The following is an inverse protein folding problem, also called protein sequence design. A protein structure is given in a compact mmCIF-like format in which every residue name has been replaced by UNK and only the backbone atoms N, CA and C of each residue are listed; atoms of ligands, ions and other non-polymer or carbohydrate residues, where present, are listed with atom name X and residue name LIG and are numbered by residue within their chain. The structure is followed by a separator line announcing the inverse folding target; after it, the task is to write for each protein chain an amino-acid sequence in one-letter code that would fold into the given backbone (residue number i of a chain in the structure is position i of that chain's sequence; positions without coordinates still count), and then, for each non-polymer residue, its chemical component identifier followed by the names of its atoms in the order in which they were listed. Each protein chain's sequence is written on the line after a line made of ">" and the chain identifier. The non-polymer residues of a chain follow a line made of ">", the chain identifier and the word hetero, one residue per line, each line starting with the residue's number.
data_IF_343114689067
#
_entry.id   IF_343114689067
#
_cell.length_a   1.000
_cell.length_b   1.000
_cell.length_c   1.000
_cell.angle_alpha   90.00
_cell.angle_beta   90.00
_cell.angle_gamma   90.00
#
_symmetry.space_group_name_H-M   'P 1'
#
loop_
_entity.id
_entity.type
_entity.pdbx_description
1 polymer ?
#
# COMPACT_ATOMS: atom_id res chain seq x y z
N UNK A 1 -18.28 5.17 -6.33
CA UNK A 1 -19.08 5.76 -5.64
C UNK A 1 -18.42 7.37 -6.04
N UNK A 2 -18.99 7.85 -6.43
CA UNK A 2 -19.47 9.74 -6.46
C UNK A 2 -20.37 10.28 -5.77
N UNK A 3 -19.56 11.78 -4.90
CA UNK A 3 -20.47 12.19 -3.87
C UNK A 3 -21.19 12.97 -4.72
N UNK A 4 -22.22 13.53 -4.81
CA UNK A 4 -22.64 14.75 -5.78
C UNK A 4 -22.69 16.25 -4.90
N UNK A 5 -21.77 16.75 -3.99
CA UNK A 5 -21.51 18.05 -3.43
C UNK A 5 -22.85 17.74 -2.41
N UNK A 6 -23.43 17.34 -2.65
CA UNK A 6 -24.89 18.44 -1.62
C UNK A 6 -25.18 16.93 -0.24
N UNK A 7 -24.09 16.48 0.72
CA UNK A 7 -24.30 16.39 2.03
C UNK A 7 -24.85 15.29 2.23
N UNK A 8 -25.33 14.43 1.03
CA UNK A 8 -25.75 12.76 1.26
C UNK A 8 -25.24 12.00 -0.03
N UNK A 9 -24.19 11.38 -0.07
CA UNK A 9 -23.19 10.57 -1.35
C UNK A 9 -24.79 9.58 -1.11
N UNK A 10 -25.68 9.64 -1.73
CA UNK A 10 -26.73 8.87 -2.20
C UNK A 10 -25.59 8.37 -3.25
N UNK A 11 -24.78 7.59 -3.69
CA UNK A 11 -24.22 6.51 -4.76
C UNK A 11 -25.70 5.52 -5.05
N UNK A 12 -25.88 5.40 -6.59
CA UNK A 12 -26.53 4.35 -6.79
C UNK A 12 -25.07 3.23 -7.27
N UNK A 13 -25.16 2.09 -6.21
CA UNK A 13 -24.03 1.37 -6.61
C UNK A 13 -24.66 0.68 -7.91
N UNK A 14 -22.79 0.73 -8.91
CA UNK A 14 -23.31 -0.24 -10.64
C UNK A 14 -23.78 -1.64 -10.34
N UNK A 15 -23.29 -2.33 -9.24
CA UNK A 15 -23.47 -3.37 -8.44
C UNK A 15 -24.55 -3.44 -7.17
N UNK A 16 -25.55 -3.97 -7.68
CA UNK A 16 -26.84 -3.76 -6.22
C UNK A 16 -26.08 -4.70 -4.89
N UNK A 17 -25.31 -5.22 -5.09
CA UNK A 17 -24.27 -5.96 -3.75
C UNK A 17 -23.31 -5.09 -3.11
N UNK A 18 -22.87 -4.06 -4.20
CA UNK A 18 -21.68 -3.36 -3.16
C UNK A 18 -22.19 -1.93 -2.01
N UNK A 19 -21.61 -1.51 -1.40
CA UNK A 19 -22.02 -0.15 -0.22
C UNK A 19 -20.66 0.41 -0.61
N UNK A 20 -21.27 1.84 -0.86
CA UNK A 20 -20.71 2.77 -0.18
C UNK A 20 -20.12 3.16 0.77
N UNK A 21 -19.06 3.16 1.20
CA UNK A 21 -18.30 3.52 2.34
C UNK A 21 -18.09 4.46 2.99
N UNK A 22 -18.28 5.48 3.52
CA UNK A 22 -17.27 6.88 3.29
C UNK A 22 -15.78 6.12 4.08
N UNK A 23 -14.77 7.76 3.38
CA UNK A 23 -13.33 7.48 3.55
C UNK A 23 -13.04 7.53 5.19
N UNK A 24 -13.74 8.07 5.76
CA UNK A 24 -13.67 8.57 7.36
C UNK A 24 -13.86 7.33 7.88
N UNK A 25 -14.53 6.71 7.68
CA UNK A 25 -15.12 4.89 8.13
C UNK A 25 -14.21 3.82 7.59
N UNK A 26 -13.79 3.64 6.42
CA UNK A 26 -12.85 2.80 5.97
C UNK A 26 -12.01 3.17 4.28
N UNK A 27 -11.14 4.23 4.19
CA UNK A 27 -10.66 4.28 3.19
C UNK A 27 -9.81 2.92 2.75
N UNK A 28 -10.21 2.28 1.30
CA UNK A 28 -9.22 1.84 0.63
C UNK A 28 -7.38 1.84 0.41
N UNK A 29 -6.77 1.30 1.21
CA UNK A 29 -5.57 1.77 0.88
C UNK A 29 -5.31 1.69 -0.61
N UNK A 30 -4.59 3.09 -1.07
CA UNK A 30 -3.94 3.21 -2.49
C UNK A 30 -2.92 2.38 -2.74
N UNK A 31 -2.77 0.77 -3.45
CA UNK A 31 -1.73 0.21 -3.36
C UNK A 31 -0.59 0.37 -4.84
N UNK A 32 -1.42 1.07 -5.65
CA UNK A 32 -0.75 1.51 -6.75
C UNK A 32 0.20 2.57 -6.72
N UNK A 33 1.48 2.29 -7.03
CA UNK A 33 2.68 3.10 -6.93
C UNK A 33 3.24 1.91 -6.12
N UNK A 34 2.94 1.20 -4.86
CA UNK A 34 3.24 -0.01 -4.19
C UNK A 34 4.39 -0.85 -4.89
N UNK A 35 4.46 -0.94 -6.35
CA UNK A 35 4.87 -1.95 -7.26
C UNK A 35 6.60 -2.54 -6.43
N UNK A 36 6.43 -3.79 -6.43
CA UNK A 36 7.34 -4.65 -6.41
C UNK A 36 8.21 -4.07 -4.85
N UNK A 37 7.69 -4.52 -3.70
CA UNK A 37 9.15 -4.15 -2.67
C UNK A 37 10.32 -4.97 -2.96
N UNK A 38 11.47 -4.53 -3.32
CA UNK A 38 12.87 -5.12 -3.57
C UNK A 38 13.37 -5.86 -2.33
N UNK A 39 13.20 -7.07 -2.53
CA UNK A 39 14.20 -7.64 -1.77
C UNK A 39 15.85 -7.67 -2.14
N UNK A 40 16.12 -7.08 -0.36
CA UNK A 40 16.96 -6.61 -0.79
C UNK A 40 18.69 -7.63 0.25
N UNK A 41 17.59 -8.20 0.53
CA UNK A 41 18.55 -9.63 1.43
C UNK A 41 17.43 -10.02 1.82
N UNK A 42 18.20 -11.86 1.88
CA UNK A 42 17.69 -13.24 2.66
C UNK A 42 18.35 -13.16 3.66
N UNK A 43 18.20 -13.45 4.73
CA UNK A 43 18.76 -13.57 5.90
C UNK A 43 18.29 -15.13 6.69
N UNK A 44 18.66 -15.73 7.66
CA UNK A 44 18.05 -16.83 8.13
C UNK A 44 17.18 -16.44 8.85
N UNK A 45 15.95 -16.87 8.80
CA UNK A 45 14.47 -16.62 9.77
C UNK A 45 13.68 -14.78 9.14
N UNK A 46 14.36 -14.24 8.50
CA UNK A 46 13.98 -13.16 7.72
C UNK A 46 14.38 -12.39 6.74
N UNK A 47 13.53 -11.64 5.89
CA UNK A 47 13.68 -10.91 4.74
C UNK A 47 14.37 -9.13 4.73
N UNK A 48 15.25 -8.29 4.16
CA UNK A 48 15.07 -7.37 4.17
C UNK A 48 14.32 -7.15 2.90
N UNK A 49 13.33 -6.00 3.65
CA UNK A 49 12.51 -4.96 2.50
C UNK A 49 13.07 -3.87 1.99
N UNK A 50 13.09 -3.32 0.46
CA UNK A 50 13.03 -1.81 0.29
C UNK A 50 11.26 -1.81 0.01
N UNK A 51 10.50 -1.00 0.69
CA UNK A 51 9.27 -0.34 0.16
C UNK A 51 9.41 0.69 -0.58
N UNK A 52 9.02 0.73 -1.56
CA UNK A 52 8.71 1.66 -2.73
C UNK A 52 7.10 2.18 -2.63
N UNK A 53 6.95 3.58 -1.85
CA UNK A 53 5.89 4.37 -2.30
C UNK A 53 5.80 5.10 -4.07
N UNK A 54 4.76 5.09 -4.72
CA UNK A 54 4.75 6.52 -5.57
C UNK A 54 4.39 7.52 -5.06
N UNK A 55 4.27 8.10 -6.04
CA UNK A 55 3.97 9.48 -5.46
C UNK A 55 2.24 10.04 -5.37
N UNK A 56 1.62 10.02 -4.81
CA UNK A 56 0.07 10.28 -5.25
C UNK A 56 0.04 11.88 -6.19
N UNK A 57 0.81 12.69 -5.66
CA UNK A 57 0.68 13.87 -6.57
C UNK A 57 0.53 13.41 -8.64
N UNK A 58 1.34 12.01 -8.63
CA UNK A 58 1.25 11.50 -10.14
C UNK A 58 0.02 10.97 -10.71
N UNK A 59 -0.68 10.17 -9.47
CA UNK A 59 -1.76 9.71 -9.61
C UNK A 59 -2.93 9.34 -11.25
N UNK A 60 -2.85 10.69 -11.25
CA UNK A 60 -3.91 11.22 -12.78
C UNK A 60 -3.15 10.57 -13.62
N UNK A 61 -1.82 10.43 -13.90
CA UNK A 61 -1.23 9.80 -15.16
C UNK A 61 -0.89 8.12 -14.72
N UNK A 62 -1.47 7.85 -13.70
CA UNK A 62 -1.07 5.97 -13.66
C UNK A 62 -2.25 5.68 -14.69
N UNK A 63 -1.29 4.69 -15.45
CA UNK A 63 -2.55 3.55 -16.32
C UNK A 63 -3.45 3.13 -15.52
N UNK A 64 -3.78 2.37 -14.49
CA UNK A 64 -4.95 1.76 -13.87
C UNK A 64 -5.53 2.42 -12.70
N UNK A 65 -5.63 3.81 -12.57
CA UNK A 65 -5.84 4.68 -11.06
C UNK A 65 -6.88 4.29 -10.88
N UNK A 66 -7.12 3.36 -9.24
CA UNK A 66 -8.59 3.32 -8.55
C UNK A 66 -9.41 4.27 -7.70
N UNK A 67 -8.43 5.47 -7.90
CA UNK A 67 -8.96 6.02 -7.05
C UNK A 67 -9.71 7.47 -7.72
N UNK A 68 -10.91 8.17 -7.10
CA UNK A 68 -11.63 9.21 -7.60
C UNK A 68 -10.30 10.40 -6.81
N UNK A 69 -9.74 11.24 -8.16
CA UNK A 69 -8.77 11.86 -8.01
C UNK A 69 -9.83 13.64 -8.09
N UNK A 70 -10.74 13.00 -8.31
CA UNK A 70 -11.97 14.62 -8.27
C UNK A 70 -12.29 14.54 -6.38
N UNK A 71 -12.21 13.59 -5.99
CA UNK A 71 -12.83 13.67 -4.70
C UNK A 71 -11.43 13.89 -3.93
N UNK A 72 -10.46 13.59 -4.13
CA UNK A 72 -9.15 13.96 -3.20
C UNK A 72 -7.92 15.02 -3.98
N UNK A 73 -8.61 16.24 -4.15
CA UNK A 73 -7.66 16.95 -4.65
C UNK A 73 -6.43 17.72 -3.99
N UNK A 74 -6.57 17.53 -2.92
CA UNK A 74 -5.64 17.77 -1.44
C UNK A 74 -4.66 16.74 -1.13
N UNK A 75 -5.12 15.51 -1.94
CA UNK A 75 -3.41 14.15 -2.20
C UNK A 75 -2.65 14.35 -3.41
N UNK A 76 -3.25 15.31 -4.45
CA UNK A 76 -2.57 15.82 -5.89
C UNK A 76 -2.22 17.12 -5.29
N UNK A 77 -1.88 18.12 -4.06
CA UNK A 77 -1.56 18.78 -4.07
C UNK A 77 -0.06 18.70 -3.51
N UNK A 78 1.06 19.05 -3.86
CA UNK A 78 2.33 18.89 -3.11
C UNK A 78 2.40 19.36 -1.94
N UNK A 79 1.76 20.57 -1.38
CA UNK A 79 1.52 21.67 -0.21
C UNK A 79 1.28 20.48 1.10
N UNK A 80 0.05 19.93 0.39
CA UNK A 80 -0.36 19.02 1.52
C UNK A 80 0.84 17.49 1.53
N UNK A 81 1.74 17.34 0.92
CA UNK A 81 2.61 16.27 1.57
C UNK A 81 3.76 16.96 1.75
N UNK A 82 4.26 17.92 1.37
CA UNK A 82 4.88 18.53 1.90
C UNK A 82 5.04 18.90 3.22
N UNK A 83 3.83 19.48 3.81
CA UNK A 83 3.79 20.34 5.36
C UNK A 83 4.54 21.53 5.49
N UNK A 84 4.96 21.45 7.17
CA UNK A 84 5.68 22.39 7.18
C UNK A 84 7.56 22.27 7.64
N UNK A 85 7.72 22.80 7.83
CA UNK A 85 9.47 23.00 8.11
C UNK A 85 9.69 21.72 8.95
N UNK A 86 8.32 21.87 10.34
CA UNK A 86 9.08 20.81 11.41
C UNK A 86 8.19 20.00 11.37
N UNK A 87 6.58 19.73 10.65
CA UNK A 87 5.84 18.71 10.77
C UNK A 87 5.48 18.38 9.23
N UNK A 88 5.91 16.59 8.79
CA UNK A 88 5.66 16.30 7.73
C UNK A 88 4.00 15.67 8.15
N UNK A 89 3.08 15.62 7.16
CA UNK A 89 1.86 14.98 7.48
C UNK A 89 1.74 13.78 8.06
N UNK A 90 0.85 13.00 8.78
CA UNK A 90 1.32 11.36 9.06
C UNK A 90 0.66 10.91 7.81
N UNK A 91 0.80 9.87 7.57
CA UNK A 91 0.28 8.83 6.80
C UNK A 91 0.28 7.37 7.42
N UNK A 92 -0.29 6.47 6.77
CA UNK A 92 -0.55 5.27 7.11
C UNK A 92 0.22 4.05 6.44
N UNK A 93 1.28 3.63 6.06
CA UNK A 93 1.87 2.38 5.00
C UNK A 93 0.95 0.97 5.64
N UNK A 94 0.56 0.28 4.74
CA UNK A 94 0.05 -0.90 4.75
C UNK A 94 1.38 -1.70 3.71
N UNK A 95 1.54 -3.21 4.31
CA UNK A 95 2.28 -4.09 4.14
C UNK A 95 1.28 -5.43 3.57
N UNK A 96 0.93 -5.98 2.91
CA UNK A 96 0.16 -6.90 2.78
C UNK A 96 1.55 -8.51 2.17
N UNK A 97 1.52 -9.75 2.37
CA UNK A 97 2.14 -10.40 2.08
C UNK A 97 1.89 -11.70 1.60
N UNK A 98 1.81 -12.45 0.86
CA UNK A 98 0.82 -13.59 0.72
C UNK A 98 1.51 -14.56 1.33
N UNK A 99 2.27 -14.73 2.65
CA UNK A 99 2.35 -15.95 3.34
C UNK A 99 2.27 -14.78 4.56
N UNK A 100 1.84 -15.83 6.12
CA UNK A 100 1.87 -15.49 7.09
C UNK A 100 3.11 -15.09 7.82
N UNK A 101 3.16 -13.80 8.21
CA UNK A 101 4.84 -13.39 8.72
C UNK A 101 4.52 -13.90 10.18
N UNK A 102 3.03 -14.33 10.80
CA UNK A 102 3.65 -15.04 11.86
C UNK A 102 4.05 -16.03 12.46
N UNK A 103 4.55 -17.01 11.32
CA UNK A 103 4.72 -18.24 11.48
C UNK A 103 6.52 -18.02 11.26
N UNK A 104 6.80 -16.87 11.02
CA UNK A 104 8.57 -16.72 11.65
C UNK A 104 9.11 -16.19 12.97
N UNK A 105 10.13 -15.60 12.43
CA UNK A 105 11.01 -15.51 13.51
C UNK A 105 11.10 -16.51 14.66
N UNK A 106 11.74 -15.81 16.25
CA UNK A 106 12.20 -16.78 17.13
C UNK A 106 11.13 -17.35 17.67
N UNK A 107 10.81 -18.42 17.97
CA UNK A 107 9.56 -19.40 18.19
C UNK A 107 8.60 -18.72 17.69
N UNK A 108 8.56 -18.90 16.30
CA UNK A 108 7.07 -18.12 15.96
C UNK A 108 6.25 -17.27 16.12
N UNK A 109 7.26 -16.36 16.78
CA UNK A 109 6.57 -14.83 17.19
C UNK A 109 6.46 -13.80 15.76
N UNK A 110 7.15 -14.01 14.93
CA UNK A 110 7.19 -13.37 13.94
C UNK A 110 6.43 -12.38 13.40
N UNK A 111 7.59 -11.10 12.85
CA UNK A 111 6.95 -9.74 13.31
C UNK A 111 7.34 -8.96 11.62
N UNK A 112 6.84 -7.89 11.66
CA UNK A 112 7.59 -6.83 10.61
C UNK A 112 7.91 -5.40 11.41
N UNK A 113 8.87 -4.84 10.94
CA UNK A 113 9.15 -4.03 11.56
C UNK A 113 9.46 -2.63 10.40
N UNK A 114 9.16 -1.84 10.10
CA UNK A 114 9.93 -0.36 9.89
C UNK A 114 10.05 0.60 10.70
N UNK A 115 11.80 1.49 10.65
CA UNK A 115 11.90 2.30 11.50
C UNK A 115 11.52 3.49 11.79
N UNK A 116 11.15 3.99 10.27
CA UNK A 116 10.54 5.12 10.53
C UNK A 116 9.22 5.36 10.48
N UNK A 117 8.63 4.25 11.15
CA UNK A 117 7.12 3.68 11.52
C UNK A 117 6.62 3.44 12.74
N UNK A 118 5.75 3.73 14.02
CA UNK A 118 5.39 2.90 14.48
C UNK A 118 4.12 1.80 14.14
N UNK A 119 4.55 0.45 14.83
CA UNK A 119 3.07 -0.66 14.69
C UNK A 119 2.14 0.05 14.50
N UNK A 120 1.38 -0.39 13.69
CA UNK A 120 -0.51 -0.38 13.93
C UNK A 120 -0.69 -1.50 14.11
N UNK A 121 -1.59 -2.02 13.38
CA UNK A 121 -2.48 -3.38 13.34
C UNK A 121 -1.47 -5.06 12.29
N UNK A 122 -1.79 -5.43 12.74
CA UNK A 122 -1.62 -6.95 11.78
C UNK A 122 -3.18 -7.99 12.13
N UNK A 123 -3.39 -8.14 10.41
CA UNK A 123 -4.35 -9.22 10.41
C UNK A 123 -4.49 -10.62 11.55
N UNK A 124 -5.46 -11.16 11.11
CA UNK A 124 -5.47 -12.53 12.11
C UNK A 124 -4.21 -13.89 11.48
N UNK A 125 -4.15 -13.41 10.50
CA UNK A 125 -3.73 -14.25 9.49
C UNK A 125 -2.26 -14.12 9.50
N UNK A 126 -1.57 -13.11 10.43
CA UNK A 126 -0.24 -12.48 9.93
C UNK A 126 0.08 -11.76 8.59
N UNK A 127 -0.93 -11.77 7.19
CA UNK A 127 -0.56 -11.77 5.82
C UNK A 127 -0.48 -10.12 5.99
N UNK A 128 -1.67 -8.91 6.64
CA UNK A 128 -1.39 -8.36 6.81
C UNK A 128 -0.85 -6.99 7.85
N UNK A 129 -0.26 -5.93 7.52
CA UNK A 129 0.28 -5.05 8.57
C UNK A 129 0.28 -3.65 8.12
N UNK A 130 -0.22 -2.74 9.30
CA UNK A 130 -0.07 -1.11 9.37
C UNK A 130 1.43 -0.70 10.04
N UNK A 131 1.35 0.59 9.18
CA UNK A 131 2.46 1.17 10.37
C UNK A 131 2.23 2.68 10.39
N UNK A 132 2.48 3.58 11.04
CA UNK A 132 1.89 4.83 11.21
C UNK A 132 3.47 5.62 11.34
N UNK A 133 3.06 6.78 10.28
CA UNK A 133 4.60 7.16 10.42
C UNK A 133 5.14 8.05 11.47
N UNK A 134 6.43 7.67 11.83
CA UNK A 134 7.18 8.96 12.99
C UNK A 134 7.28 10.19 12.06
N UNK A 135 7.12 11.19 13.34
CA UNK A 135 7.53 12.31 13.11
C UNK A 135 9.19 12.67 12.13
N UNK A 136 8.65 13.41 11.27
CA UNK A 136 9.87 13.45 9.95
C UNK A 136 9.95 12.81 9.08
N UNK A 137 9.05 11.74 9.00
CA UNK A 137 9.03 10.62 8.36
C UNK A 137 8.63 11.23 6.74
N UNK A 138 9.29 11.22 5.92
CA UNK A 138 8.77 12.31 4.57
C UNK A 138 8.39 11.43 3.27
N UNK A 139 6.52 11.10 3.31
CA UNK A 139 6.12 11.08 1.80
C UNK A 139 6.79 11.81 0.58
N UNK A 140 6.68 13.11 1.03
CA UNK A 140 6.76 14.33 -0.57
C UNK A 140 8.48 14.20 -0.67
N UNK A 141 8.82 14.30 -1.74
CA UNK A 141 10.44 14.48 -2.27
C UNK A 141 9.68 15.66 -3.56
N UNK A 142 10.84 16.38 -3.53
CA UNK A 142 10.91 17.56 -4.49
C UNK A 142 10.58 16.69 -5.98
N UNK A 143 10.35 17.53 -7.19
CA UNK A 143 10.04 16.28 -8.53
C UNK A 143 11.46 17.19 -8.98
N UNK A 144 11.67 15.99 -9.75
CA UNK A 144 12.37 16.41 -10.95
C UNK A 144 12.15 16.52 -12.76
N UNK A 145 13.17 16.65 -12.88
CA UNK A 145 13.41 16.62 -14.56
C UNK A 145 13.76 15.21 -14.87
N UNK A 146 12.98 14.86 -15.97
CA UNK A 146 13.66 13.07 -16.29
C UNK A 146 13.44 13.40 -17.70
N UNK A 147 14.57 13.36 -18.71
CA UNK A 147 14.56 13.54 -19.93
C UNK A 147 13.79 12.01 -20.56
N UNK A 148 13.65 11.68 -21.11
CA UNK A 148 13.40 10.54 -21.84
C UNK A 148 14.28 10.28 -22.78
N UNK A 149 15.19 9.36 -23.06
CA UNK A 149 16.43 8.97 -24.03
C UNK A 149 15.81 8.81 -25.11
N UNK A 150 14.39 8.10 -25.50
CA UNK A 150 13.94 7.89 -26.94
C UNK A 150 13.73 9.10 -27.50
N UNK A 151 12.64 10.03 -27.07
CA UNK A 151 11.88 10.67 -27.48
C UNK A 151 12.52 12.11 -27.24
N UNK A 152 13.53 12.02 -26.24
CA UNK A 152 14.25 13.89 -25.54
C UNK A 152 13.32 14.72 -25.40
N UNK A 153 11.99 14.25 -24.98
CA UNK A 153 10.71 14.93 -24.12
C UNK A 153 11.52 14.82 -22.77
N UNK A 154 11.64 16.15 -22.05
CA UNK A 154 11.62 16.55 -21.19
C UNK A 154 10.34 16.26 -19.67
N UNK A 155 10.22 15.57 -18.75
CA UNK A 155 9.12 15.58 -18.31
C UNK A 155 9.35 15.78 -16.56
N UNK A 156 8.59 16.83 -16.11
CA UNK A 156 8.48 16.57 -14.30
C UNK A 156 8.05 15.47 -13.79
N UNK A 157 8.74 14.67 -13.13
CA UNK A 157 8.25 13.47 -12.30
C UNK A 157 8.59 13.98 -10.79
N UNK A 158 7.83 13.59 -9.58
CA UNK A 158 7.76 13.41 -8.30
C UNK A 158 8.65 11.97 -8.58
N UNK A 159 9.49 11.84 -7.73
CA UNK A 159 10.78 10.79 -7.43
C UNK A 159 9.75 9.64 -6.03
N UNK A 160 9.70 7.98 -6.51
CA UNK A 160 9.27 7.42 -5.57
C UNK A 160 9.94 7.88 -4.24
N UNK A 161 9.45 7.26 -2.72
CA UNK A 161 9.62 7.29 -1.63
C UNK A 161 10.17 5.99 -1.48
N UNK A 162 10.97 5.69 -0.59
CA UNK A 162 11.54 4.30 0.01
C UNK A 162 11.88 4.15 1.27
N UNK A 163 11.20 3.14 2.05
CA UNK A 163 11.73 2.96 3.44
C UNK A 163 11.93 1.12 3.21
N UNK A 164 12.81 1.47 4.33
CA UNK A 164 13.39 0.04 4.67
C UNK A 164 12.94 -1.13 5.91
N UNK A 165 12.22 -1.98 5.62
CA UNK A 165 11.70 -2.70 6.23
C UNK A 165 12.89 -4.40 6.67
N UNK A 166 12.04 -5.15 7.54
CA UNK A 166 12.35 -6.37 7.88
C UNK A 166 11.36 -6.80 8.15
N UNK A 167 11.38 -8.39 8.17
CA UNK A 167 10.02 -9.09 7.76
C UNK A 167 10.35 -10.31 7.53
N UNK A 168 10.24 -11.29 9.33
CA UNK A 168 10.21 -12.45 9.69
C UNK A 168 9.69 -13.37 8.59
N UNK A 169 9.93 -14.36 8.57
CA UNK A 169 9.69 -15.70 7.39
C UNK A 169 9.83 -17.12 8.35
N UNK A 170 9.04 -17.77 7.96
CA UNK A 170 8.94 -19.33 8.00
C UNK A 170 10.53 -19.67 7.69
N UNK A 171 10.68 -20.64 8.36
CA UNK A 171 11.98 -21.82 8.00
C UNK A 171 12.02 -22.64 6.98
N UNK A 172 10.43 -22.79 7.16
CA UNK A 172 9.23 -23.80 6.32
C UNK A 172 9.17 -23.22 4.97
N UNK A 173 9.55 -24.59 4.02
CA UNK A 173 9.27 -23.52 2.02
C UNK A 173 7.68 -23.76 1.96
N UNK A 174 7.25 -24.13 2.74
CA UNK A 174 5.62 -24.49 2.33
C UNK A 174 4.70 -22.94 2.82
N UNK A 175 5.04 -22.74 4.09
CA UNK A 175 4.96 -21.29 4.89
C UNK A 175 5.39 -20.34 4.30
N UNK A 176 6.13 -20.06 3.43
CA UNK A 176 6.77 -18.88 2.49
C UNK A 176 5.96 -18.25 1.83
N UNK A 177 4.55 -19.11 1.09
CA UNK A 177 3.58 -18.70 0.01
C UNK A 177 4.51 -18.98 -1.19
N UNK A 178 3.61 -18.52 -2.61
CA UNK A 178 3.87 -18.67 -3.80
C UNK A 178 5.38 -18.08 -4.17
N UNK A 179 6.40 -17.68 -3.47
CA UNK A 179 7.52 -16.78 -3.75
C UNK A 179 8.19 -17.75 -3.69
N UNK A 180 9.60 -17.40 -4.69
CA UNK A 180 10.85 -17.69 -4.48
C UNK A 180 11.69 -16.21 -4.07
N UNK A 181 12.13 -16.39 -2.94
CA UNK A 181 12.96 -14.97 -2.60
C UNK A 181 14.06 -15.36 -3.52
N UNK A 182 14.19 -14.31 -4.40
CA UNK A 182 15.56 -14.70 -5.19
C UNK A 182 16.02 -13.65 -5.19
N UNK A 183 17.60 -12.75 -5.20
CA UNK A 183 17.87 -11.49 -5.00
C UNK A 183 17.79 -10.86 -6.72
N UNK A 184 16.90 -11.77 -8.11
CA UNK A 184 16.88 -11.63 -9.07
C UNK A 184 15.52 -11.37 -9.79
N UNK A 185 14.59 -11.11 -8.74
CA UNK A 185 13.49 -11.00 -8.73
C UNK A 185 13.26 -9.90 -10.38
N UNK A 186 12.43 -10.29 -11.24
CA UNK A 186 11.95 -9.88 -12.69
C UNK A 186 10.81 -9.21 -11.78
N UNK A 187 10.63 -7.66 -12.04
CA UNK A 187 9.31 -6.79 -12.06
C UNK A 187 8.20 -7.75 -13.25
N UNK A 188 7.05 -7.45 -12.66
CA UNK A 188 5.62 -8.19 -13.21
C UNK A 188 6.07 -9.20 -13.22
N UNK A 189 6.49 -10.13 -12.52
CA UNK A 189 6.93 -11.55 -12.32
C UNK A 189 6.76 -12.24 -11.00
N UNK A 190 7.52 -11.60 -10.49
CA UNK A 190 7.91 -12.19 -9.14
C UNK A 190 7.40 -11.03 -8.13
N UNK A 191 6.92 -11.88 -6.59
CA UNK A 191 6.36 -10.76 -5.95
C UNK A 191 7.20 -11.08 -4.30
N UNK A 192 6.92 -10.61 -3.24
CA UNK A 192 6.97 -10.39 -2.07
C UNK A 192 6.23 -9.93 -1.38
N UNK A 193 5.58 -8.83 -1.07
CA UNK A 193 4.67 -7.87 -0.19
C UNK A 193 4.47 -7.15 -1.11
N UNK A 194 3.03 -6.31 -1.44
CA UNK A 194 2.83 -5.15 -1.69
C UNK A 194 2.60 -4.25 -0.80
N UNK A 195 2.53 -2.83 -0.88
CA UNK A 195 2.37 -1.60 -0.09
C UNK A 195 1.25 -0.97 -0.65
N UNK A 196 0.83 -0.44 0.76
CA UNK A 196 -0.25 0.78 0.31
C UNK A 196 0.11 2.07 1.15
N UNK A 197 -0.74 2.92 0.72
CA UNK A 197 -0.54 4.17 1.49
C UNK A 197 -2.21 4.80 1.45
N UNK A 198 -2.41 5.30 2.69
CA UNK A 198 -3.41 6.64 2.95
C UNK A 198 -3.11 7.43 3.78
N UNK A 199 -3.30 8.56 3.76
CA UNK A 199 -2.92 10.05 4.61
C UNK A 199 -4.01 9.97 5.65
N UNK A 200 -2.99 10.54 6.82
CA UNK A 200 -3.67 10.07 8.18
C UNK A 200 -2.73 9.04 8.90
N UNK A 201 -2.80 9.28 10.25
CA UNK A 201 -2.72 7.84 11.27
C UNK A 201 -4.16 7.40 11.51
N UNK A 202 -4.15 6.02 11.36
CA UNK A 202 -5.38 4.95 10.50
C UNK A 202 -4.78 3.96 12.02
N UNK A 203 -5.18 4.33 13.05
CA UNK A 203 -4.46 2.75 14.26
C UNK A 203 -5.08 1.62 13.84
N UNK A 204 -6.31 1.45 13.56
CA UNK A 204 -7.15 0.91 13.87
C UNK A 204 -8.34 0.08 12.10
N UNK A 205 -7.27 1.18 11.12
CA UNK A 205 -8.11 0.71 9.27
C UNK A 205 -8.25 -1.06 9.58
N UNK A 206 -7.07 -1.96 9.70
CA UNK A 206 -7.73 -2.85 9.40
C UNK A 206 -8.88 -3.83 9.94
N UNK A 207 -9.31 -3.44 10.86
CA UNK A 207 -10.34 -3.80 11.78
C UNK A 207 -12.02 -3.17 11.12
N UNK A 208 -11.56 -1.72 10.44
CA UNK A 208 -12.76 -1.01 10.05
C UNK A 208 -12.93 -1.55 8.01
N UNK A 209 -11.57 -1.85 7.63
CA UNK A 209 -11.67 -2.33 6.30
C UNK A 209 -12.43 -4.09 6.15
N UNK A 210 -11.86 -4.77 6.88
CA UNK A 210 -12.99 -5.97 7.33
C UNK A 210 -14.12 -5.69 7.64
N UNK A 211 -14.64 -5.06 8.58
CA UNK A 211 -15.72 -4.66 8.63
C UNK A 211 -16.44 -3.98 7.88
N UNK A 212 -16.00 -3.43 6.98
CA UNK A 212 -16.45 -2.96 5.60
C UNK A 212 -16.60 -3.60 4.08
N UNK A 213 -15.43 -4.33 4.04
CA UNK A 213 -15.20 -4.81 2.53
C UNK A 213 -15.17 -6.43 2.96
N UNK A 214 -16.26 -6.95 2.40
CA UNK A 214 -15.94 -8.24 1.84
C UNK A 214 -14.60 -9.02 1.94
N UNK A 215 -13.84 -8.43 0.54
CA UNK A 215 -12.85 -9.16 0.51
C UNK A 215 -11.82 -8.52 1.62
N UNK A 216 -12.09 -7.96 2.22
CA UNK A 216 -11.03 -8.02 3.82
C UNK A 216 -11.58 -8.45 5.17
N UNK A 217 -13.03 -9.10 4.97
CA UNK A 217 -13.45 -10.06 5.89
C UNK A 217 -13.36 -11.10 6.05
N UNK A 218 -12.10 -11.78 5.93
CA UNK A 218 -11.60 -13.15 6.30
C UNK A 218 -10.34 -13.26 6.30
N UNK A 219 -9.61 -14.02 6.67
CA UNK A 219 -7.86 -13.76 6.85
C UNK A 219 -7.55 -13.04 4.91
N UNK A 220 -6.87 -12.15 4.91
CA UNK A 220 -6.66 -11.18 3.85
C UNK A 220 -6.10 -12.06 2.47
N UNK A 221 -6.50 -13.71 2.70
CA UNK A 221 -6.05 -14.49 1.08
C UNK A 221 -7.02 -13.93 0.15
N UNK A 222 -8.37 -13.23 0.14
CA UNK A 222 -8.88 -12.50 -1.04
C UNK A 222 -7.81 -11.06 -1.84
N UNK A 223 -6.91 -10.56 -1.26
CA UNK A 223 -6.11 -9.38 -1.25
C UNK A 223 -5.14 -10.40 -2.92
N UNK A 224 -4.74 -10.83 -2.99
CA UNK A 224 -4.08 -11.46 -4.20
C UNK A 224 -5.13 -11.17 -5.69
N UNK A 225 -6.42 -11.12 -5.73
CA UNK A 225 -6.72 -11.19 -6.60
C UNK A 225 -7.30 -10.04 -6.88
N UNK A 226 -7.77 -9.05 -5.39
CA UNK A 226 -7.77 -8.10 -5.62
C UNK A 226 -6.58 -6.59 -5.99
N UNK A 227 -5.79 -7.31 -5.64
CA UNK A 227 -4.05 -6.66 -6.25
C UNK A 227 -3.48 -6.93 -7.74
N UNK A 228 -4.11 -7.87 -8.25
CA UNK A 228 -3.35 -8.35 -9.23
C UNK A 228 -3.87 -8.93 -10.76
N UNK A 229 -5.58 -9.39 -10.73
CA UNK A 229 -6.39 -9.32 -11.17
C UNK A 229 -6.50 -7.90 -12.00
N UNK A 230 -6.74 -7.68 -13.47
CA UNK A 230 -7.33 -6.54 -13.42
C UNK A 230 -9.06 -6.84 -12.63
N UNK A 231 -9.52 -6.22 -12.21
CA UNK A 231 -10.81 -6.20 -12.31
C UNK A 231 -11.40 -6.15 -13.38
N UNK A 232 -11.82 -6.91 -14.76
CA UNK A 232 -13.17 -6.41 -15.24
C UNK A 232 -14.26 -6.38 -14.27
N UNK A 233 -14.88 -5.41 -14.74
CA UNK A 233 -15.95 -4.52 -13.78
C UNK A 233 -17.08 -5.45 -13.59
N UNK A 234 -16.86 -6.62 -14.09
CA UNK A 234 -18.38 -8.15 -14.25
C UNK A 234 -17.67 -8.64 -12.99
N UNK A 235 -16.52 -8.86 -12.33
CA UNK A 235 -16.19 -9.59 -11.43
C UNK A 235 -16.19 -9.40 -10.13
N UNK A 236 -16.52 -7.88 -9.79
CA UNK A 236 -16.60 -7.79 -8.39
C UNK A 236 -18.20 -7.04 -7.81
#
# INVERSE_FOLDING_TARGET
>A
CVCDGNSTCSITPNNADWNCIDQEEAAIPIWQGGKFNFVKGVEDGYIVLKARLGQLMDMDQWAYNRMDTTDHQEWMDPNYWKGNSTYAPPFTLFVFCPFDVSLGGVGNEGSMNFPDFYPGESSIDGMMWSFLSRDGTKYFKNPKLITDEISGNTTMKFPSVYFKGYIDRSSLADEQGPIVFDPNMEVEKDYTCEVGVIPGHHPDHLVKLAENYAIFQDDFQGMEKFLRQPQTWEDA
#
